data_IF_396231801269
#
_entry.id   IF_396231801269
#
_cell.length_a   1.000
_cell.length_b   1.000
_cell.length_c   1.000
_cell.angle_alpha   90.00
_cell.angle_beta   90.00
_cell.angle_gamma   90.00
#
_symmetry.space_group_name_H-M   'P 1'
#
loop_
_entity.id
_entity.type
_entity.pdbx_description
1 polymer ?
#
# COMPACT_ATOMS: atom_id res chain seq x y z
N UNK A 1 11.98 -18.11 8.58
CA UNK A 1 12.85 -17.87 9.40
C UNK A 1 12.95 -16.52 9.85
N UNK A 2 12.71 -15.29 8.78
CA UNK A 2 12.76 -14.19 9.21
C UNK A 2 11.68 -13.70 10.38
N UNK A 3 10.45 -14.05 10.40
CA UNK A 3 9.31 -13.51 11.33
C UNK A 3 9.42 -14.03 12.42
N UNK A 4 10.03 -15.30 12.31
CA UNK A 4 10.10 -15.82 13.62
C UNK A 4 11.35 -15.40 14.17
N UNK A 5 12.72 -15.35 14.14
CA UNK A 5 13.51 -14.69 14.31
C UNK A 5 12.96 -13.12 14.73
N UNK A 6 12.56 -12.39 14.22
CA UNK A 6 12.01 -11.17 14.75
C UNK A 6 10.80 -10.94 16.26
N UNK A 7 10.16 -12.38 16.29
CA UNK A 7 9.37 -12.95 17.46
C UNK A 7 10.10 -13.09 18.20
N UNK A 8 11.08 -13.79 17.80
CA UNK A 8 12.40 -14.24 19.01
C UNK A 8 12.39 -13.36 20.02
N UNK A 9 13.23 -12.47 18.64
CA UNK A 9 13.99 -11.49 19.72
C UNK A 9 13.17 -10.43 20.10
N UNK A 10 11.99 -9.76 20.21
CA UNK A 10 10.96 -9.21 20.73
C UNK A 10 10.73 -9.96 21.68
N UNK A 11 11.56 -11.24 22.11
CA UNK A 11 10.89 -11.75 23.12
C UNK A 11 11.78 -11.88 24.61
N UNK A 12 13.43 -11.81 23.85
CA UNK A 12 14.22 -11.81 24.56
C UNK A 12 14.55 -10.80 25.37
N UNK A 13 14.76 -10.30 26.40
CA UNK A 13 16.06 -9.61 27.11
C UNK A 13 17.06 -8.91 26.13
N UNK A 14 17.13 -7.23 26.55
CA UNK A 14 17.90 -6.44 25.20
C UNK A 14 19.63 -7.33 25.79
N UNK A 15 20.10 -7.53 26.55
CA UNK A 15 20.88 -8.13 27.09
C UNK A 15 21.45 -9.44 26.32
N UNK A 16 20.20 -10.39 26.09
CA UNK A 16 20.58 -11.64 25.18
C UNK A 16 20.75 -11.26 23.88
N UNK A 17 19.87 -10.21 23.14
CA UNK A 17 20.29 -9.90 21.80
C UNK A 17 21.37 -9.35 21.63
N UNK A 18 22.43 -8.93 21.92
CA UNK A 18 23.86 -8.57 22.23
C UNK A 18 24.41 -9.51 22.37
N UNK A 19 24.21 -10.39 22.41
CA UNK A 19 25.35 -12.20 22.68
C UNK A 19 25.60 -12.34 20.96
N UNK A 20 27.01 -12.54 21.06
CA UNK A 20 28.13 -12.56 20.26
C UNK A 20 27.53 -14.10 19.21
N UNK A 21 26.99 -15.06 20.28
CA UNK A 21 26.39 -16.19 19.78
C UNK A 21 24.55 -16.37 20.10
N UNK A 22 24.12 -16.40 19.14
CA UNK A 22 22.45 -16.15 19.64
C UNK A 22 21.99 -17.29 19.80
N UNK A 23 21.14 -17.02 20.62
CA UNK A 23 20.14 -18.20 21.35
C UNK A 23 18.99 -18.10 20.06
N UNK A 24 18.54 -19.39 19.85
CA UNK A 24 17.53 -19.93 18.88
C UNK A 24 15.46 -19.48 19.76
N UNK A 25 15.99 -19.76 20.97
CA UNK A 25 14.59 -19.10 21.81
C UNK A 25 15.22 -18.26 22.62
N UNK A 26 14.23 -17.52 23.42
CA UNK A 26 14.63 -16.79 24.63
C UNK A 26 14.85 -17.86 25.90
N UNK A 27 15.61 -17.36 26.88
CA UNK A 27 16.61 -18.06 27.96
C UNK A 27 15.91 -17.21 29.42
N UNK A 28 15.05 -15.92 29.02
CA UNK A 28 14.11 -15.02 30.18
C UNK A 28 13.31 -14.39 29.33
N UNK A 29 11.69 -15.08 28.96
CA UNK A 29 10.93 -13.96 28.44
C UNK A 29 10.56 -12.71 28.88
N UNK A 30 10.84 -11.74 28.24
CA UNK A 30 11.21 -10.28 28.45
C UNK A 30 9.83 -9.82 27.38
N UNK A 31 8.72 -8.46 28.14
CA UNK A 31 7.69 -7.89 27.39
C UNK A 31 8.40 -6.99 27.05
N UNK A 32 9.16 -6.53 28.27
CA UNK A 32 9.94 -4.81 28.06
C UNK A 32 9.54 -4.10 26.74
N UNK A 33 9.64 -4.45 26.16
CA UNK A 33 9.67 -4.19 24.44
C UNK A 33 8.76 -3.12 24.15
N UNK A 34 7.48 -4.85 24.85
CA UNK A 34 5.83 -4.08 24.39
C UNK A 34 5.39 -3.39 25.38
N UNK A 35 5.78 -3.10 26.67
CA UNK A 35 5.88 -2.26 27.79
C UNK A 35 5.84 -0.78 27.27
N UNK A 36 6.87 -1.07 27.02
CA UNK A 36 8.05 0.29 26.50
C UNK A 36 6.79 1.22 25.67
N UNK A 37 6.58 0.14 24.29
CA UNK A 37 5.71 0.87 23.11
C UNK A 37 4.37 1.56 23.63
N UNK A 38 3.03 0.68 24.64
CA UNK A 38 2.65 0.71 24.99
C UNK A 38 2.77 2.12 26.04
N UNK A 39 3.45 2.38 26.70
CA UNK A 39 3.81 3.13 27.77
C UNK A 39 4.01 4.91 27.05
N UNK A 40 4.82 4.66 25.89
CA UNK A 40 5.06 5.91 25.21
C UNK A 40 4.40 6.81 24.41
N UNK A 41 3.28 5.77 24.15
CA UNK A 41 1.89 6.26 22.94
C UNK A 41 2.45 6.96 21.80
N UNK A 42 3.82 7.38 21.33
CA UNK A 42 4.40 7.70 19.98
C UNK A 42 4.22 6.78 19.15
N UNK A 43 4.52 4.99 19.82
CA UNK A 43 4.33 4.34 18.07
C UNK A 43 2.78 3.69 18.40
N UNK A 44 1.83 4.76 18.75
CA UNK A 44 0.72 4.81 18.41
C UNK A 44 0.14 5.34 17.39
N UNK A 45 1.02 6.85 17.99
CA UNK A 45 0.92 7.67 17.02
C UNK A 45 1.11 7.39 15.44
N UNK A 46 2.38 6.76 15.01
CA UNK A 46 2.92 6.82 13.84
C UNK A 46 2.27 5.51 13.41
N UNK A 47 1.56 4.62 14.13
CA UNK A 47 0.79 3.14 13.50
C UNK A 47 -0.60 4.14 13.05
N UNK A 48 -1.30 4.65 13.64
CA UNK A 48 -2.31 5.49 13.52
C UNK A 48 -2.40 6.13 12.13
N UNK A 49 -1.53 6.95 11.80
CA UNK A 49 -1.06 7.81 11.05
C UNK A 49 -0.74 7.14 9.59
N UNK A 50 -0.06 5.70 9.59
CA UNK A 50 0.42 5.14 8.85
C UNK A 50 -1.18 4.33 7.81
N UNK A 51 -2.11 3.91 9.06
CA UNK A 51 -3.28 3.08 8.55
C UNK A 51 -4.24 4.34 8.39
N UNK A 52 -4.44 5.34 8.44
CA UNK A 52 -5.11 6.66 7.65
C UNK A 52 -4.46 6.72 6.34
N UNK A 53 -3.15 6.98 6.50
CA UNK A 53 -2.74 7.24 4.86
C UNK A 53 -2.57 5.99 4.13
N UNK A 54 -2.57 5.04 4.81
CA UNK A 54 -2.83 3.46 4.15
C UNK A 54 -3.96 3.50 3.53
N UNK A 55 -5.08 3.79 3.87
CA UNK A 55 -6.66 3.28 3.83
C UNK A 55 -7.12 4.56 2.59
N UNK A 56 -6.41 5.65 3.42
CA UNK A 56 -6.95 6.71 2.50
C UNK A 56 -6.30 6.66 0.85
N UNK A 57 -5.01 6.28 0.63
CA UNK A 57 -4.57 6.17 -0.75
C UNK A 57 -4.75 5.05 -1.52
N UNK A 58 -5.46 3.74 -0.93
CA UNK A 58 -5.81 2.42 -1.32
C UNK A 58 -7.15 3.32 -2.02
N UNK A 59 -8.32 3.99 -1.04
CA UNK A 59 -9.72 4.37 -1.41
C UNK A 59 -9.50 5.21 -2.79
N UNK A 60 -8.52 6.20 -2.48
CA UNK A 60 -8.43 6.90 -3.87
C UNK A 60 -7.84 6.26 -5.20
N UNK A 61 -6.49 5.35 -4.57
CA UNK A 61 -6.07 4.54 -6.02
C UNK A 61 -7.50 3.78 -6.38
N UNK A 62 -8.28 2.75 -5.60
CA UNK A 62 -9.35 1.92 -5.88
C UNK A 62 -10.01 2.88 -6.91
N UNK A 63 -10.30 4.23 -6.78
CA UNK A 63 -11.79 5.25 -6.92
C UNK A 63 -10.90 5.62 -8.75
N UNK A 64 -9.97 5.85 -8.90
CA UNK A 64 -9.26 6.37 -10.12
C UNK A 64 -9.29 4.92 -10.60
N UNK A 65 -8.43 4.18 -10.04
CA UNK A 65 -8.75 2.75 -11.32
C UNK A 65 -9.63 1.83 -12.09
N UNK A 66 -11.09 2.11 -10.95
CA UNK A 66 -11.99 1.98 -11.35
C UNK A 66 -12.39 2.72 -12.47
N UNK A 67 -12.30 4.12 -12.67
CA UNK A 67 -13.15 4.99 -13.70
C UNK A 67 -12.03 4.90 -14.76
N UNK A 68 -10.68 5.14 -14.49
CA UNK A 68 -10.04 5.21 -15.65
C UNK A 68 -9.61 3.54 -16.07
N UNK A 69 -9.62 2.71 -15.17
CA UNK A 69 -9.56 1.05 -16.36
C UNK A 69 -10.95 1.06 -16.86
N UNK A 70 -11.92 1.44 -16.10
CA UNK A 70 -13.43 1.33 -17.29
C UNK A 70 -13.14 1.94 -18.43
N UNK A 71 -12.89 3.08 -18.34
CA UNK A 71 -12.28 4.07 -19.82
C UNK A 71 -11.53 3.26 -20.61
N UNK A 72 -10.31 3.29 -20.46
CA UNK A 72 -9.37 2.28 -21.37
C UNK A 72 -9.47 1.27 -21.88
N UNK A 73 -10.64 0.21 -21.03
CA UNK A 73 -10.89 -1.16 -21.70
C UNK A 73 -12.13 -0.77 -22.40
N UNK A 74 -13.35 0.43 -22.17
CA UNK A 74 -14.61 0.29 -22.73
C UNK A 74 -14.18 1.28 -24.27
N UNK A 75 -13.96 2.46 -23.73
CA UNK A 75 -13.34 3.43 -25.14
C UNK A 75 -12.14 3.63 -25.82
N UNK A 76 -12.74 3.45 -26.93
CA UNK A 76 -11.63 3.43 -28.31
C UNK A 76 -10.79 4.68 -28.39
N UNK A 77 -10.21 5.52 -27.38
CA UNK A 77 -9.24 6.63 -27.82
C UNK A 77 -8.10 6.04 -29.02
N UNK A 78 -8.15 7.48 -29.62
CA UNK A 78 -7.43 7.50 -30.37
C UNK A 78 -5.31 7.69 -29.79
N UNK A 79 -5.90 7.89 -28.34
CA UNK A 79 -4.54 8.13 -27.55
C UNK A 79 -4.46 7.19 -26.44
N UNK A 80 -5.30 5.77 -26.66
CA UNK A 80 -5.32 4.69 -25.52
C UNK A 80 -4.19 4.45 -25.21
N UNK A 81 -3.19 4.22 -26.62
CA UNK A 81 -1.76 3.43 -26.73
C UNK A 81 -0.98 4.10 -26.18
N UNK A 82 -0.93 5.71 -26.32
CA UNK A 82 -0.26 6.77 -25.63
C UNK A 82 0.05 6.96 -24.12
N UNK A 83 -1.53 6.79 -23.84
CA UNK A 83 -1.88 6.55 -22.27
C UNK A 83 -1.36 5.52 -21.60
N UNK A 84 -1.03 3.95 -22.09
CA UNK A 84 -0.28 2.88 -21.54
C UNK A 84 0.77 3.15 -21.97
N UNK A 85 1.47 3.74 -23.08
CA UNK A 85 2.91 3.63 -22.77
C UNK A 85 3.37 4.62 -22.00
N UNK A 86 2.52 5.90 -21.81
CA UNK A 86 3.13 6.71 -20.68
C UNK A 86 2.72 6.36 -19.52
N UNK A 87 2.09 5.27 -18.84
CA UNK A 87 2.25 4.52 -17.78
C UNK A 87 3.44 3.75 -17.53
N UNK A 88 3.18 2.89 -18.73
CA UNK A 88 4.78 1.64 -18.83
C UNK A 88 6.03 2.54 -18.39
N UNK A 89 6.40 3.91 -19.09
CA UNK A 89 7.59 4.81 -18.79
C UNK A 89 7.61 5.48 -17.66
N UNK A 90 6.03 5.65 -17.19
CA UNK A 90 6.21 6.90 -15.87
C UNK A 90 6.75 5.58 -14.98
N UNK A 91 6.37 4.06 -15.11
CA UNK A 91 7.08 3.04 -14.12
C UNK A 91 8.66 2.60 -14.48
N UNK A 92 8.79 2.84 -15.24
CA UNK A 92 10.21 2.57 -15.44
C UNK A 92 11.42 3.45 -15.19
N UNK A 93 10.60 4.87 -14.52
CA UNK A 93 11.23 6.15 -14.14
C UNK A 93 12.32 5.62 -12.88
N UNK A 94 13.37 5.92 -12.38
CA UNK A 94 13.75 5.79 -10.61
C UNK A 94 12.60 6.27 -9.72
N UNK A 95 12.27 5.50 -8.63
CA UNK A 95 11.55 6.02 -7.81
C UNK A 95 11.88 7.86 -7.23
N UNK A 96 13.20 7.89 -6.56
CA UNK A 96 13.77 9.31 -6.41
C UNK A 96 13.39 10.23 -7.07
N UNK A 97 13.94 9.83 -8.43
CA UNK A 97 13.24 11.05 -9.84
C UNK A 97 12.27 11.74 -9.88
N UNK A 98 11.43 10.49 -9.29
CA UNK A 98 9.84 10.84 -9.38
C UNK A 98 9.41 11.87 -8.27
N UNK A 99 9.76 11.56 -7.01
CA UNK A 99 9.90 11.56 -5.49
C UNK A 99 10.55 13.37 -5.56
N UNK A 100 11.55 13.73 -5.91
CA UNK A 100 11.86 15.04 -6.49
C UNK A 100 10.91 16.42 -7.45
N UNK A 101 10.71 15.57 -8.15
CA UNK A 101 9.43 16.19 -9.02
C UNK A 101 7.78 16.31 -8.23
N UNK A 102 7.60 15.35 -7.80
CA UNK A 102 6.35 15.24 -6.66
C UNK A 102 6.66 16.21 -5.20
N UNK A 103 7.69 16.38 -5.08
CA UNK A 103 8.15 17.31 -3.89
C UNK A 103 8.18 18.67 -3.92
N UNK A 104 8.55 18.81 -5.50
CA UNK A 104 8.03 20.22 -6.12
C UNK A 104 6.83 20.81 -6.40
N UNK A 105 6.27 19.99 -7.04
CA UNK A 105 4.67 19.76 -6.97
C UNK A 105 3.80 20.38 -5.52
N UNK A 106 3.95 19.65 -4.60
CA UNK A 106 3.22 19.50 -3.87
C UNK A 106 4.32 20.99 -3.07
N UNK A 107 5.20 21.17 -3.34
CA UNK A 107 5.63 22.46 -2.28
C UNK A 107 4.62 23.72 -2.85
N UNK A 108 4.57 23.39 -3.94
CA UNK A 108 4.13 24.68 -4.49
C UNK A 108 2.66 25.10 -4.18
N UNK A 109 1.74 23.73 -3.65
CA UNK A 109 0.42 24.09 -3.58
C UNK A 109 0.34 23.77 -2.18
N UNK A 110 1.05 23.46 -1.12
CA UNK A 110 1.14 23.56 0.01
C UNK A 110 0.98 22.52 0.85
N UNK A 111 1.21 21.04 -0.19
CA UNK A 111 0.32 19.97 0.42
C UNK A 111 1.96 19.09 1.26
N UNK A 112 3.20 19.77 1.27
CA UNK A 112 4.31 19.11 2.04
C UNK A 112 3.88 18.88 3.19
N UNK A 113 4.41 18.21 4.36
CA UNK A 113 4.19 18.36 5.79
C UNK A 113 2.91 18.01 5.97
N UNK A 114 1.79 17.06 5.21
CA UNK A 114 0.56 16.35 5.04
C UNK A 114 0.42 15.50 5.22
N UNK A 115 -0.82 14.69 5.87
CA UNK A 115 -1.11 13.15 5.39
C UNK A 115 -1.79 13.18 3.73
N UNK A 116 -2.15 14.30 3.56
CA UNK A 116 -3.17 14.87 1.85
C UNK A 116 -2.10 14.36 1.09
N UNK A 117 -1.18 15.33 1.11
CA UNK A 117 0.13 15.20 0.16
C UNK A 117 0.60 14.29 -0.23
N UNK A 118 1.08 13.15 1.24
CA UNK A 118 1.59 11.57 1.20
C UNK A 118 0.61 11.23 0.64
N UNK A 119 -0.61 10.94 0.53
CA UNK A 119 -1.59 10.27 -0.07
C UNK A 119 -1.55 10.66 -1.47
N UNK A 120 -1.83 11.77 -2.01
CA UNK A 120 -1.31 12.13 -2.87
C UNK A 120 -0.19 11.51 -3.97
N UNK A 121 0.91 11.43 -3.58
CA UNK A 121 2.42 11.71 -3.63
C UNK A 121 2.28 9.84 -4.18
N UNK A 122 1.59 8.85 -3.38
CA UNK A 122 2.08 7.67 -3.15
C UNK A 122 1.16 7.05 -4.28
N UNK A 123 0.06 8.03 -4.42
CA UNK A 123 -0.80 7.52 -5.57
C UNK A 123 -0.76 7.69 -6.67
N UNK A 124 -0.24 9.34 -6.58
CA UNK A 124 -0.12 9.19 -8.14
C UNK A 124 1.03 8.26 -8.96
N UNK A 125 2.07 7.52 -7.75
CA UNK A 125 2.94 6.48 -8.50
C UNK A 125 2.47 5.39 -8.45
N UNK A 126 1.59 5.05 -7.76
CA UNK A 126 0.89 3.56 -8.03
C UNK A 126 0.12 3.82 -9.00
N UNK A 127 -0.94 4.28 -9.41
CA UNK A 127 -1.99 4.50 -10.29
C UNK A 127 -1.84 4.27 -11.77
N UNK A 128 -0.57 4.20 -12.19
CA UNK A 128 -0.03 3.87 -13.77
C UNK A 128 -0.14 2.38 -13.60
N UNK A 129 -0.11 1.83 -12.76
CA UNK A 129 0.02 -0.01 -12.39
C UNK A 129 -1.21 -0.26 -12.49
N UNK A 130 -2.21 0.58 -11.42
CA UNK A 130 -2.99 -0.14 -10.70
C UNK A 130 -4.52 0.20 -11.41
N UNK A 131 -4.52 1.27 -12.52
CA UNK A 131 -5.08 1.27 -13.72
C UNK A 131 -5.42 0.52 -14.71
N UNK A 132 -3.78 0.20 -15.39
CA UNK A 132 -3.29 -1.10 -16.22
C UNK A 132 -3.83 -2.45 -15.57
N UNK A 133 -3.93 -2.62 -14.83
CA UNK A 133 -4.35 -4.01 -14.00
C UNK A 133 -5.80 -3.84 -13.74
N UNK A 134 -6.68 -3.02 -13.64
CA UNK A 134 -7.82 -2.62 -13.28
C UNK A 134 -8.72 -2.57 -15.09
N UNK A 135 -8.05 -2.35 -16.12
CA UNK A 135 -8.48 -2.54 -17.04
C UNK A 135 -8.47 -3.84 -17.81
N UNK A 136 -7.58 -4.24 -17.60
CA UNK A 136 -7.29 -5.82 -18.05
C UNK A 136 -8.45 -6.75 -16.97
N UNK A 137 -8.95 -6.23 -16.06
CA UNK A 137 -9.77 -7.15 -15.09
C UNK A 137 -11.40 -6.87 -16.05
N UNK A 138 -11.49 -5.71 -16.68
CA UNK A 138 -12.74 -5.21 -17.32
C UNK A 138 -12.36 -5.72 -19.13
N UNK A 139 -11.49 -5.86 -19.43
CA UNK A 139 -11.29 -6.82 -20.41
C UNK A 139 -11.49 -8.24 -20.87
N UNK A 140 -11.56 -8.90 -19.53
CA UNK A 140 -12.41 -10.07 -19.53
C UNK A 140 -13.37 -10.62 -19.17
N UNK A 141 -14.64 -9.21 -19.15
CA UNK A 141 -16.18 -8.81 -18.90
C UNK A 141 -16.30 -8.63 -20.95
N UNK A 142 -17.25 -9.90 -20.79
CA UNK A 142 -18.34 -9.91 -22.38
C UNK A 142 -18.63 -8.28 -22.48
N UNK A 143 -18.79 -7.86 -23.57
CA UNK A 143 -19.60 -6.49 -23.95
C UNK A 143 -20.75 -6.53 -24.08
N UNK A 144 -21.55 -7.44 -24.23
CA UNK A 144 -22.91 -8.30 -24.38
C UNK A 144 -23.66 -8.29 -23.28
N UNK A 145 -23.23 -7.67 -21.91
CA UNK A 145 -23.71 -7.72 -20.95
C UNK A 145 -23.83 -6.24 -20.12
N UNK A 146 -23.30 -5.43 -21.11
CA UNK A 146 -23.60 -4.01 -21.33
C UNK A 146 -24.27 -3.69 -22.31
N UNK A 147 -24.11 -4.19 -23.54
CA UNK A 147 -25.35 -4.02 -24.66
C UNK A 147 -26.44 -4.89 -24.10
N UNK A 148 -26.60 -6.01 -23.31
CA UNK A 148 -28.25 -6.06 -22.91
C UNK A 148 -29.23 -5.26 -22.30
N UNK A 149 -27.92 -4.82 -20.93
CA UNK A 149 -28.37 -3.94 -20.10
C UNK A 149 -28.89 -2.24 -20.34
N UNK A 150 -28.51 -1.66 -21.85
CA UNK A 150 -28.49 -0.75 -22.19
C UNK A 150 -29.65 -1.19 -23.25
N UNK A 151 -30.06 -1.87 -23.63
CA UNK A 151 -31.67 -2.38 -24.40
C UNK A 151 -32.16 -2.40 -23.17
N UNK A 152 -31.93 -2.68 -22.13
CA UNK A 152 -32.66 -2.74 -20.79
C UNK A 152 -33.69 -1.13 -20.16
N UNK A 153 -32.53 -0.37 -21.01
CA UNK A 153 -32.55 1.22 -20.66
C UNK A 153 -31.55 1.96 -19.80
N UNK A 154 -30.68 1.25 -19.33
CA UNK A 154 -29.50 1.35 -18.51
C UNK A 154 -28.97 2.58 -18.92
N UNK A 155 -28.14 3.38 -18.47
CA UNK A 155 -27.66 4.49 -18.19
C UNK A 155 -25.82 4.09 -18.34
N UNK A 156 -25.21 4.53 -18.66
CA UNK A 156 -23.56 4.17 -18.67
C UNK A 156 -23.22 3.74 -16.92
N UNK A 157 -23.34 4.77 -16.12
CA UNK A 157 -22.65 4.70 -14.31
C UNK A 157 -24.19 3.46 -14.26
N UNK A 158 -25.07 3.69 -14.17
CA UNK A 158 -25.97 2.26 -13.76
C UNK A 158 -25.45 0.83 -14.03
N UNK A 159 -24.97 0.84 -15.65
CA UNK A 159 -23.95 -0.13 -16.29
C UNK A 159 -22.74 -0.53 -15.55
N UNK A 160 -22.34 0.26 -15.44
CA UNK A 160 -20.90 0.19 -14.18
C UNK A 160 -21.11 0.34 -12.87
N UNK A 161 -22.07 0.35 -11.89
CA UNK A 161 -21.72 0.06 -10.78
C UNK A 161 -22.95 -1.30 -10.54
N UNK A 162 -24.19 -1.52 -11.22
CA UNK A 162 -24.62 -2.50 -10.89
C UNK A 162 -24.88 -3.88 -11.78
N UNK A 163 -23.78 -3.91 -12.93
CA UNK A 163 -23.53 -5.01 -13.90
C UNK A 163 -22.02 -5.32 -13.73
N UNK A 164 -21.49 -3.69 -13.76
CA UNK A 164 -19.87 -4.48 -14.06
C UNK A 164 -19.21 -4.65 -12.47
N UNK A 165 -19.16 -3.54 -11.79
CA UNK A 165 -18.72 -3.74 -10.84
C UNK A 165 -18.91 -5.19 -9.80
N UNK A 166 -19.57 -5.33 -9.59
CA UNK A 166 -19.95 -6.84 -8.96
C UNK A 166 -19.44 -8.20 -9.85
N UNK A 167 -19.25 -7.68 -10.53
CA UNK A 167 -18.54 -8.88 -11.85
C UNK A 167 -16.80 -9.04 -11.29
N UNK A 168 -16.21 -7.71 -11.35
CA UNK A 168 -14.68 -7.44 -10.87
C UNK A 168 -14.36 -6.76 -9.92
N UNK A 169 -15.06 -7.08 -8.79
CA UNK A 169 -15.34 -7.21 -7.10
C UNK A 169 -14.03 -7.90 -6.80
N UNK A 170 -13.63 -9.35 -7.54
CA UNK A 170 -11.93 -9.88 -7.31
C UNK A 170 -11.22 -9.14 -7.59
N UNK A 171 -11.00 -8.19 -8.83
CA UNK A 171 -10.38 -7.42 -9.34
C UNK A 171 -10.10 -6.43 -8.40
N UNK A 172 -11.31 -5.54 -7.97
CA UNK A 172 -11.37 -4.39 -7.09
C UNK A 172 -10.33 -5.05 -5.82
N UNK A 173 -10.75 -6.05 -5.42
CA UNK A 173 -10.24 -6.50 -4.17
C UNK A 173 -8.56 -6.53 -4.23
N UNK A 174 -8.25 -7.25 -5.48
CA UNK A 174 -6.64 -7.22 -5.86
C UNK A 174 -5.94 -6.16 -5.99
N UNK A 175 -6.18 -4.95 -6.24
CA UNK A 175 -5.80 -3.55 -6.71
C UNK A 175 -5.85 -2.85 -5.13
N UNK A 176 -7.43 -2.89 -4.11
CA UNK A 176 -6.87 -2.58 -3.04
C UNK A 176 -6.22 -3.10 -2.52
N UNK A 177 -5.89 -4.37 -1.93
CA UNK A 177 -5.06 -5.07 -1.10
C UNK A 177 -3.17 -4.72 -1.38
N UNK A 178 -3.31 -4.56 -2.58
CA UNK A 178 -1.89 -4.10 -3.26
C UNK A 178 -2.31 -2.95 -3.21
N UNK A 179 -2.39 -2.26 -3.04
CA UNK A 179 -2.20 -0.36 -2.33
C UNK A 179 -2.30 -0.02 -1.41
N UNK A 180 -3.26 -0.97 -0.75
CA UNK A 180 -2.60 -0.75 0.90
C UNK A 180 -1.32 -1.29 1.35
N UNK A 181 -1.10 -2.54 0.50
CA UNK A 181 0.31 -3.38 1.08
C UNK A 181 1.30 -2.06 0.67
N UNK A 182 1.45 -1.93 -0.57
CA UNK A 182 2.87 -0.65 -1.35
C UNK A 182 2.56 0.49 -0.50
N UNK A 183 1.42 1.32 0.37
CA UNK A 183 1.57 2.65 1.01
C UNK A 183 1.45 1.78 2.55
N UNK A 184 1.18 0.80 3.10
CA UNK A 184 1.80 0.49 4.16
C UNK A 184 3.88 0.33 4.26
N UNK A 185 4.23 0.06 3.60
CA UNK A 185 5.45 -0.27 3.56
C UNK A 185 6.28 1.03 3.40
N UNK A 186 5.96 2.28 2.75
CA UNK A 186 5.99 3.01 1.95
C UNK A 186 6.90 3.80 2.85
N UNK A 187 8.48 4.13 3.15
CA UNK A 187 9.62 4.65 3.88
C UNK A 187 9.84 6.14 2.66
N UNK A 188 9.95 5.94 1.34
CA UNK A 188 10.25 7.52 0.70
C UNK A 188 9.61 8.40 0.40
N UNK A 189 8.51 8.21 0.27
CA UNK A 189 8.00 9.34 0.08
C UNK A 189 7.49 10.02 1.56
N UNK A 190 7.57 8.92 2.43
CA UNK A 190 7.17 9.12 4.19
C UNK A 190 8.13 10.35 4.56
N UNK A 191 9.42 9.65 4.45
CA UNK A 191 10.62 10.96 4.56
C UNK A 191 10.66 11.96 4.00
N UNK A 192 10.40 12.12 2.88
CA UNK A 192 11.16 13.21 1.88
C UNK A 192 9.47 14.21 2.09
N UNK A 193 8.56 13.77 2.59
CA UNK A 193 7.30 14.61 2.46
C UNK A 193 7.02 15.01 3.73
N UNK A 194 6.88 14.72 4.68
CA UNK A 194 6.92 14.56 6.16
C UNK A 194 7.62 15.01 7.13
N UNK A 195 7.60 15.91 8.02
CA UNK A 195 8.67 16.84 8.75
C UNK A 195 8.65 16.94 10.36
N UNK A 196 6.93 17.11 10.26
CA UNK A 196 6.62 16.76 12.14
C UNK A 196 6.28 15.62 12.59
N UNK A 197 7.05 15.16 13.78
CA UNK A 197 6.83 14.32 14.19
C UNK A 197 5.38 13.34 14.32
N UNK A 198 5.20 14.28 14.52
CA UNK A 198 2.79 14.14 14.81
C UNK A 198 2.63 13.35 13.59
N UNK A 199 3.06 13.81 12.46
CA UNK A 199 2.59 13.07 11.32
C UNK A 199 3.37 12.28 10.74
N UNK A 200 4.51 11.79 11.61
CA UNK A 200 5.07 10.12 10.75
C UNK A 200 4.34 8.93 10.69
N UNK A 201 4.80 8.27 9.70
CA UNK A 201 4.17 7.21 9.60
C UNK A 201 4.62 6.18 10.30
N UNK A 202 4.46 4.50 10.06
CA UNK A 202 5.20 3.88 10.79
C UNK A 202 6.69 3.50 10.66
N UNK A 203 6.87 3.74 9.00
CA UNK A 203 7.89 3.27 8.91
C UNK A 203 9.35 4.30 8.71
N UNK A 204 8.75 5.23 8.52
CA UNK A 204 9.19 6.58 9.31
C UNK A 204 9.82 6.75 10.58
N UNK A 205 9.18 6.88 11.36
CA UNK A 205 8.79 6.35 13.01
C UNK A 205 9.83 5.70 13.57
N UNK A 206 9.57 4.27 13.02
CA UNK A 206 10.83 3.17 13.53
C UNK A 206 12.13 3.47 13.26
N UNK A 207 12.24 3.97 12.09
CA UNK A 207 13.62 4.58 12.06
C UNK A 207 14.11 5.51 12.89
N UNK A 208 12.87 6.43 12.72
CA UNK A 208 13.76 7.93 13.41
C UNK A 208 14.14 8.01 14.37
N UNK A 209 13.06 7.29 15.30
CA UNK A 209 13.13 7.14 16.50
C UNK A 209 13.36 6.16 17.69
N UNK A 210 13.58 4.72 17.06
CA UNK A 210 13.66 3.28 17.64
C UNK A 210 15.08 2.61 17.31
N UNK A 211 16.00 3.22 15.49
CA UNK A 211 17.15 2.68 15.32
C UNK A 211 17.75 3.94 15.53
N UNK A 212 18.16 3.85 16.83
CA UNK A 212 19.70 4.81 17.39
C UNK A 212 20.93 4.44 17.08
N UNK A 213 21.46 5.23 17.57
CA UNK A 213 23.25 5.06 17.74
C UNK A 213 23.57 3.40 18.82
N UNK A 214 22.66 3.39 19.95
CA UNK A 214 22.26 2.04 20.57
C UNK A 214 20.61 1.70 19.82
N UNK A 215 20.96 0.43 19.23
CA UNK A 215 19.80 0.16 18.67
C UNK A 215 19.03 -0.92 19.83
N UNK A 216 17.93 -0.53 20.48
CA UNK A 216 17.11 -1.49 20.94
C UNK A 216 16.73 -2.49 20.06
N UNK A 217 17.08 -3.79 20.37
CA UNK A 217 16.44 -4.84 19.34
C UNK A 217 15.10 -5.15 19.99
N UNK A 218 15.04 -5.33 21.07
CA UNK A 218 13.85 -5.87 21.68
C UNK A 218 12.47 -5.11 21.60
N UNK A 219 12.71 -3.70 21.42
CA UNK A 219 11.97 -3.06 21.46
C UNK A 219 11.55 -2.42 19.87
N UNK A 220 12.74 -2.74 18.92
CA UNK A 220 12.58 -2.29 17.47
C UNK A 220 12.03 -3.77 16.99
N UNK A 221 12.21 -4.92 17.73
CA UNK A 221 11.17 -6.28 17.07
C UNK A 221 9.81 -6.27 17.89
N UNK A 222 9.77 -5.87 18.72
CA UNK A 222 8.21 -5.38 19.19
C UNK A 222 7.57 -4.81 18.59
N UNK A 223 7.90 -3.36 18.47
CA UNK A 223 7.28 -2.22 17.16
C UNK A 223 7.24 -3.24 15.60
N UNK A 224 8.13 -4.03 15.36
CA UNK A 224 7.78 -4.28 13.85
C UNK A 224 7.13 -5.60 13.86
N UNK A 225 7.07 -6.80 14.97
CA UNK A 225 5.62 -6.81 15.14
C UNK A 225 4.54 -6.69 15.18
N UNK A 226 4.00 -5.99 16.07
CA UNK A 226 2.97 -5.33 15.78
C UNK A 226 2.88 -4.20 14.44
N UNK A 227 3.72 -3.36 14.07
CA UNK A 227 3.59 -3.16 12.56
C UNK A 227 3.38 -3.96 11.13
N UNK A 228 3.65 -4.85 11.61
CA UNK A 228 3.60 -6.36 10.48
C UNK A 228 1.90 -7.02 10.69
N UNK A 229 1.34 -6.63 11.89
CA UNK A 229 0.01 -7.31 12.08
C UNK A 229 -0.77 -7.10 10.75
N UNK A 230 -1.04 -5.46 10.60
CA UNK A 230 -2.36 -5.37 9.45
C UNK A 230 -1.97 -6.11 8.13
N UNK A 231 -0.60 -5.83 8.09
CA UNK A 231 0.00 -6.63 6.33
C UNK A 231 -0.20 -8.48 6.63
N UNK A 232 -0.29 -9.11 7.80
CA UNK A 232 -0.34 -10.66 7.86
C UNK A 232 -2.13 -10.59 7.81
N UNK A 233 -3.02 -9.69 8.48
CA UNK A 233 -4.54 -9.53 8.35
C UNK A 233 -4.83 -9.49 7.12
N UNK A 234 -4.57 -8.51 6.42
CA UNK A 234 -5.00 -8.13 5.21
C UNK A 234 -4.18 -9.27 3.89
N UNK A 235 -3.32 -10.08 4.26
CA UNK A 235 -2.80 -10.93 3.51
C UNK A 235 -3.52 -12.29 3.31
N UNK A 236 -4.07 -12.89 4.89
CA UNK A 236 -5.02 -13.78 5.11
C UNK A 236 -6.15 -13.76 4.48
N UNK A 237 -7.09 -12.83 4.79
CA UNK A 237 -8.07 -12.94 4.40
C UNK A 237 -8.17 -12.47 2.97
N UNK A 238 -7.50 -11.99 2.22
CA UNK A 238 -7.46 -11.48 0.67
C UNK A 238 -6.54 -11.72 0.44
N UNK A 239 -5.48 -13.09 -0.01
CA UNK A 239 -4.62 -13.76 -0.56
C UNK A 239 -5.41 -14.21 -1.85
N UNK A 240 -6.43 -15.30 -1.76
CA UNK A 240 -7.43 -15.98 -2.43
C UNK A 240 -8.14 -14.86 -3.80
N UNK A 241 -8.18 -13.67 -3.44
CA UNK A 241 -8.56 -13.07 -4.60
C UNK A 241 -7.05 -12.51 -5.27
N UNK A 242 -6.15 -12.08 -4.36
CA UNK A 242 -4.71 -11.67 -5.35
C UNK A 242 -4.41 -12.41 -6.26
N UNK A 243 -4.07 -13.96 -6.02
CA UNK A 243 -3.58 -14.98 -6.65
C UNK A 243 -5.25 -15.46 -7.84
N UNK A 244 -6.10 -15.10 -7.55
CA UNK A 244 -7.30 -14.96 -8.85
C UNK A 244 -6.74 -14.01 -9.98
N UNK A 245 -6.62 -12.63 -8.95
CA UNK A 245 -5.62 -11.54 -10.00
C UNK A 245 -4.91 -11.27 -10.46
N UNK A 246 -3.64 -11.81 -10.36
CA UNK A 246 -2.08 -12.15 -10.93
C UNK A 246 -2.28 -13.09 -11.85
N UNK A 247 -3.22 -13.96 -11.75
CA UNK A 247 -3.15 -15.25 -13.03
C UNK A 247 -4.68 -14.80 -14.03
N UNK A 248 -5.38 -14.32 -14.20
CA UNK A 248 -5.71 -13.69 -14.87
C UNK A 248 -5.27 -12.74 -15.80
N UNK A 249 -4.46 -11.86 -15.19
CA UNK A 249 -3.82 -11.01 -16.05
C UNK A 249 -1.89 -11.70 -16.79
N UNK A 250 -1.58 -12.90 -16.16
CA UNK A 250 -0.57 -13.69 -17.23
C UNK A 250 -1.13 -14.50 -18.08
N UNK A 251 -1.95 -15.11 -17.82
CA UNK A 251 -2.55 -16.19 -19.11
C UNK A 251 -3.11 -15.09 -20.24
N UNK A 252 -2.87 -14.73 -20.70
CA UNK A 252 -3.02 -13.93 -22.21
C UNK A 252 -1.61 -14.03 -22.78
N UNK A 253 -1.68 -15.04 -23.27
CA UNK A 253 0.03 -15.37 -23.79
C UNK A 253 -1.15 -16.58 -25.25
#
# INVERSE_FOLDING_TARGET
FPVYWMLVTSLKTNTESYRVVPTLWPEALSFDGYATLFRDGVFFTYYKNNLIVSALAMILICFVSVFAGYALSRFHFKWNKWIISTFIFAQMMPVISRLISLYGILQRIGLVNTHIGLVLAISATQVPFTVSLMASFFDGIPHELEEAARVDGCGRMRILFRVIIPLVVPGLLAVGVYSFLMTWDDYLHAITLVRSNDLWTLSQGLKLTYLGEVSDWQLINSASILGTLPMIFVFFFFQKYMVKGLVSGAVKG
#
